data_IF_325536543375
#
_entry.id   IF_325536543375
#
_cell.length_a   1.000
_cell.length_b   1.000
_cell.length_c   1.000
_cell.angle_alpha   90.00
_cell.angle_beta   90.00
_cell.angle_gamma   90.00
#
_symmetry.space_group_name_H-M   'P 1'
#
loop_
_entity.id
_entity.type
_entity.pdbx_description
1 polymer ?
#
# COMPACT_ATOMS: atom_id res chain seq x y z
N UNK A 1 6.71 53.91 -48.93
CA UNK A 1 7.16 53.13 -48.26
C UNK A 1 5.92 52.28 -47.30
N UNK A 2 5.90 51.29 -47.59
CA UNK A 2 5.02 49.97 -46.85
C UNK A 2 5.85 49.18 -45.80
N UNK A 3 5.72 49.28 -44.75
CA UNK A 3 6.52 48.37 -44.12
C UNK A 3 6.50 46.51 -44.17
N UNK A 4 7.16 46.31 -44.72
CA UNK A 4 6.97 44.27 -45.02
C UNK A 4 6.59 44.11 -43.19
N UNK A 5 5.45 42.59 -43.66
CA UNK A 5 5.51 41.78 -42.25
C UNK A 5 6.31 41.04 -42.02
N UNK A 6 6.69 40.22 -40.76
CA UNK A 6 7.46 39.23 -40.84
C UNK A 6 7.37 37.91 -40.50
N UNK A 7 6.29 37.74 -40.95
CA UNK A 7 5.11 36.40 -40.71
C UNK A 7 5.20 35.33 -42.10
N UNK A 8 6.38 34.17 -41.97
CA UNK A 8 6.48 33.70 -42.83
C UNK A 8 5.32 32.43 -42.73
N UNK A 9 5.24 32.06 -43.53
CA UNK A 9 3.91 30.64 -43.78
C UNK A 9 4.28 29.51 -42.61
N UNK A 10 2.83 29.05 -42.06
CA UNK A 10 2.98 27.65 -41.31
C UNK A 10 3.71 26.93 -41.65
N UNK A 11 4.25 25.51 -40.67
CA UNK A 11 4.57 24.96 -41.39
C UNK A 11 3.83 23.51 -41.29
N UNK A 12 4.14 22.70 -42.20
CA UNK A 12 3.38 21.61 -42.54
C UNK A 12 2.95 20.20 -41.62
N UNK A 13 1.79 20.06 -41.53
CA UNK A 13 1.84 18.86 -40.44
C UNK A 13 2.76 17.48 -40.61
N UNK A 14 3.40 17.52 -40.29
CA UNK A 14 4.22 15.47 -40.35
C UNK A 14 3.26 14.58 -40.27
N UNK A 15 3.40 13.34 -41.29
CA UNK A 15 2.33 12.20 -41.41
C UNK A 15 1.85 11.60 -40.10
N UNK A 16 0.94 11.14 -39.82
CA UNK A 16 0.26 10.58 -38.71
C UNK A 16 0.87 9.42 -38.11
N UNK A 17 1.74 9.41 -36.83
CA UNK A 17 2.39 8.14 -36.17
C UNK A 17 1.03 7.37 -35.85
N UNK A 18 1.36 5.74 -36.85
CA UNK A 18 0.55 4.41 -37.07
C UNK A 18 0.85 4.00 -35.92
N UNK A 19 -0.15 4.23 -34.48
CA UNK A 19 0.21 3.44 -33.10
C UNK A 19 0.46 2.16 -33.18
N UNK A 20 1.66 1.79 -31.97
CA UNK A 20 1.96 0.42 -31.78
C UNK A 20 1.27 -0.68 -30.93
N UNK A 21 -0.53 -0.31 -30.92
CA UNK A 21 -1.48 -0.78 -30.49
C UNK A 21 -1.80 -2.42 -30.85
N UNK A 22 -1.46 -2.82 -32.35
CA UNK A 22 -1.97 -3.78 -32.90
C UNK A 22 -0.77 -4.99 -32.77
N UNK A 23 0.31 -4.33 -32.76
CA UNK A 23 1.68 -5.62 -32.55
C UNK A 23 1.22 -6.11 -31.20
N UNK A 24 1.06 -5.44 -30.08
CA UNK A 24 0.44 -6.81 -28.91
C UNK A 24 -0.15 -7.18 -28.65
N UNK A 25 -1.29 -7.12 -29.10
CA UNK A 25 -2.36 -7.33 -29.11
C UNK A 25 -2.21 -9.42 -29.84
N UNK A 26 -1.66 -9.23 -30.84
CA UNK A 26 -0.84 -10.34 -31.53
C UNK A 26 0.10 -11.26 -30.65
N UNK A 27 1.10 -10.73 -29.94
CA UNK A 27 1.70 -11.72 -28.80
C UNK A 27 1.43 -11.89 -27.62
N UNK A 28 -0.27 -11.41 -27.40
CA UNK A 28 -0.61 -11.93 -26.10
C UNK A 28 -1.54 -13.10 -26.46
N UNK A 29 -2.11 -13.19 -27.41
CA UNK A 29 -3.17 -14.25 -28.14
C UNK A 29 -2.19 -15.51 -28.32
N UNK A 30 -0.69 -15.12 -29.05
CA UNK A 30 -0.09 -16.37 -28.89
C UNK A 30 0.43 -17.22 -28.01
N UNK A 31 0.67 -16.42 -26.80
CA UNK A 31 1.33 -17.14 -25.48
C UNK A 31 -0.05 -17.97 -24.67
N UNK A 32 -1.30 -17.63 -24.91
CA UNK A 32 -2.30 -18.06 -24.19
C UNK A 32 -2.89 -19.35 -25.21
N UNK A 33 -2.48 -19.51 -26.53
CA UNK A 33 -2.90 -20.85 -27.36
C UNK A 33 -1.62 -21.97 -26.89
N UNK A 34 -0.31 -21.26 -26.83
CA UNK A 34 0.75 -22.44 -26.40
C UNK A 34 0.52 -23.03 -25.01
N UNK A 35 -0.38 -22.22 -23.74
CA UNK A 35 -0.76 -22.65 -22.18
C UNK A 35 -1.68 -23.51 -21.98
N UNK A 36 -2.55 -23.64 -23.05
CA UNK A 36 -3.57 -24.25 -23.36
C UNK A 36 -3.19 -25.37 -23.90
N UNK A 37 -2.19 -25.84 -24.72
CA UNK A 37 -1.90 -27.16 -25.56
C UNK A 37 -0.97 -27.90 -24.79
N UNK A 38 -0.12 -27.24 -23.17
CA UNK A 38 0.59 -27.91 -22.44
C UNK A 38 -0.15 -28.65 -21.57
N UNK A 39 -1.80 -27.99 -21.49
CA UNK A 39 -2.50 -28.64 -20.25
C UNK A 39 -3.27 -29.84 -20.72
N UNK A 40 -3.77 -30.48 -21.91
CA UNK A 40 -3.94 -31.40 -22.67
C UNK A 40 -2.89 -32.78 -22.17
N UNK A 41 -1.71 -32.69 -22.53
CA UNK A 41 -0.58 -33.63 -22.87
C UNK A 41 -0.39 -34.56 -21.24
N UNK A 42 -0.96 -33.94 -19.79
CA UNK A 42 -0.55 -34.18 -18.53
C UNK A 42 -1.96 -35.54 -18.17
N UNK A 43 -3.08 -35.15 -18.83
CA UNK A 43 -4.15 -36.25 -18.35
C UNK A 43 -4.49 -37.73 -18.60
N UNK A 44 -2.94 -38.57 -18.80
CA UNK A 44 -3.54 -39.63 -18.71
C UNK A 44 -2.19 -40.38 -18.61
N UNK A 45 -2.12 -41.24 -17.22
CA UNK A 45 -1.57 -42.15 -16.67
C UNK A 45 -1.85 -42.21 -15.01
N UNK A 46 -2.82 -42.27 -14.66
CA UNK A 46 -2.77 -43.66 -13.12
C UNK A 46 -4.16 -44.18 -12.85
N UNK A 47 -4.50 -45.30 -13.21
CA UNK A 47 -5.14 -46.39 -12.66
C UNK A 47 -4.39 -46.86 -11.89
N UNK A 48 -4.67 -47.14 -10.75
CA UNK A 48 -4.31 -48.68 -9.83
C UNK A 48 -3.73 -48.26 -8.71
N UNK A 49 -3.90 -48.31 -7.40
CA UNK A 49 -3.80 -48.87 -6.56
C UNK A 49 -4.65 -48.59 -5.33
N UNK A 50 -5.34 -49.34 -4.76
CA UNK A 50 -6.24 -49.52 -3.68
C UNK A 50 -5.68 -50.10 -2.25
N UNK A 51 -5.05 -49.07 -1.33
CA UNK A 51 -4.70 -49.47 -0.47
C UNK A 51 -5.71 -49.09 0.74
N UNK A 52 -6.49 -50.33 1.49
CA UNK A 52 -7.12 -49.99 2.56
C UNK A 52 -6.47 -49.27 3.90
N UNK A 53 -6.66 -48.41 4.19
CA UNK A 53 -6.22 -47.33 5.55
C UNK A 53 -7.59 -47.48 6.33
N UNK A 54 -7.28 -48.12 7.31
CA UNK A 54 -8.05 -48.60 8.69
C UNK A 54 -8.08 -47.06 9.31
N UNK A 55 -9.49 -46.57 9.73
CA UNK A 55 -9.41 -45.46 10.83
C UNK A 55 -9.23 -45.64 12.10
N UNK A 56 -8.17 -44.55 12.53
CA UNK A 56 -8.40 -45.24 14.37
C UNK A 56 -9.22 -45.24 15.12
N UNK A 57 -9.34 -45.77 16.03
CA UNK A 57 -10.71 -45.85 17.15
C UNK A 57 -11.60 -44.49 17.82
N UNK A 58 -12.36 -44.20 18.43
CA UNK A 58 -12.79 -43.19 19.02
C UNK A 58 -12.66 -43.73 20.72
N UNK A 59 -12.23 -43.03 20.83
CA UNK A 59 -12.17 -42.89 22.75
C UNK A 59 -13.42 -42.35 23.15
N UNK A 60 -13.42 -42.64 24.04
CA UNK A 60 -15.02 -41.74 24.61
C UNK A 60 -15.32 -40.50 25.39
N UNK A 61 -16.30 -39.80 25.44
CA UNK A 61 -16.20 -38.64 25.90
C UNK A 61 -16.47 -38.76 27.17
N UNK A 62 -15.59 -37.75 28.29
CA UNK A 62 -15.69 -37.97 29.91
C UNK A 62 -16.71 -36.69 30.12
N UNK A 63 -17.81 -36.87 30.82
CA UNK A 63 -18.46 -35.86 30.64
C UNK A 63 -18.69 -34.56 32.21
N UNK A 64 -19.08 -33.53 32.04
CA UNK A 64 -19.68 -32.40 32.86
C UNK A 64 -18.62 -31.45 33.85
N UNK A 65 -18.77 -30.64 33.32
CA UNK A 65 -18.99 -28.90 34.16
C UNK A 65 -19.44 -28.28 33.41
N UNK A 66 -21.09 -28.06 34.17
CA UNK A 66 -21.98 -26.68 34.26
C UNK A 66 -21.83 -25.40 34.87
N UNK A 67 -20.96 -24.44 34.55
CA UNK A 67 -21.00 -23.24 35.74
C UNK A 67 -22.01 -22.17 34.23
N UNK A 68 -22.85 -21.66 34.70
CA UNK A 68 -23.66 -20.10 34.23
C UNK A 68 -22.62 -19.22 33.84
N UNK A 69 -24.07 -18.57 32.78
CA UNK A 69 -24.12 -17.47 32.40
C UNK A 69 -23.45 -15.97 32.64
N UNK A 70 -22.69 -15.80 31.73
CA UNK A 70 -21.94 -14.23 31.93
C UNK A 70 -22.35 -14.01 30.14
N UNK A 71 -23.04 -13.09 29.89
CA UNK A 71 -23.03 -12.41 28.58
C UNK A 71 -21.51 -11.50 28.47
N UNK A 72 -20.76 -12.04 28.04
CA UNK A 72 -19.70 -11.16 27.23
C UNK A 72 -19.78 -11.20 26.14
N UNK A 73 -19.90 -9.85 25.15
CA UNK A 73 -19.47 -9.64 23.77
C UNK A 73 -18.11 -10.25 23.39
N UNK A 74 -18.75 -11.09 22.81
CA UNK A 74 -17.57 -11.95 21.85
C UNK A 74 -16.22 -11.06 21.38
N UNK A 75 -15.28 -11.03 22.54
CA UNK A 75 -13.76 -10.87 22.11
C UNK A 75 -13.20 -12.18 21.06
N UNK A 76 -12.87 -11.74 19.86
CA UNK A 76 -11.98 -12.46 18.81
C UNK A 76 -10.84 -12.71 19.59
N UNK A 77 -9.90 -13.70 19.28
CA UNK A 77 -8.83 -13.44 19.80
C UNK A 77 -7.86 -12.74 18.65
N UNK A 78 -6.93 -12.13 19.62
CA UNK A 78 -5.65 -11.05 19.15
C UNK A 78 -4.84 -12.16 18.59
N UNK A 79 -4.63 -12.20 16.96
CA UNK A 79 -3.56 -12.21 16.50
C UNK A 79 -2.69 -11.11 16.63
N UNK A 80 -1.55 -11.46 17.10
CA UNK A 80 -0.53 -10.47 17.50
C UNK A 80 -0.47 -9.33 18.27
N UNK A 81 -1.37 -9.77 19.26
CA UNK A 81 -1.31 -8.54 20.61
C UNK A 81 -1.96 -7.31 20.28
N UNK A 82 -2.28 -6.99 19.23
CA UNK A 82 -3.48 -5.77 18.64
C UNK A 82 -5.15 -6.18 18.10
N UNK A 83 -6.08 -5.66 18.38
CA UNK A 83 -7.33 -5.76 18.01
C UNK A 83 -7.83 -5.84 16.75
N UNK A 84 -8.41 -6.54 16.20
CA UNK A 84 -8.43 -6.96 14.91
C UNK A 84 -9.54 -6.18 14.21
N UNK A 85 -10.54 -5.72 15.50
CA UNK A 85 -11.49 -4.55 15.21
C UNK A 85 -11.48 -3.61 16.52
N UNK A 86 -11.93 -2.29 15.90
CA UNK A 86 -11.67 -1.28 17.07
C UNK A 86 -13.14 -0.28 16.37
N UNK A 87 -13.49 0.80 17.92
CA UNK A 87 -14.54 1.57 17.59
C UNK A 87 -15.02 2.07 16.27
N UNK A 88 -13.87 2.83 15.41
CA UNK A 88 -14.14 3.29 14.21
C UNK A 88 -14.56 4.88 14.21
N UNK A 89 -13.83 5.10 16.00
CA UNK A 89 -13.67 6.68 16.44
C UNK A 89 -12.56 7.05 16.60
N UNK A 90 -11.58 7.97 16.20
CA UNK A 90 -10.19 8.31 16.30
C UNK A 90 -10.00 9.15 17.21
N UNK A 91 -9.06 9.42 17.42
CA UNK A 91 -7.98 10.97 18.22
C UNK A 91 -7.18 11.37 17.44
N UNK A 92 -7.20 12.11 17.55
CA UNK A 92 -5.74 13.10 16.28
C UNK A 92 -4.77 13.95 17.55
N UNK A 93 -3.50 14.01 16.72
CA UNK A 93 -2.31 14.48 17.54
C UNK A 93 -2.17 15.41 17.76
N UNK A 94 -2.06 16.17 19.00
CA UNK A 94 -2.17 17.67 19.56
C UNK A 94 -1.06 18.36 18.53
N UNK A 95 -1.17 19.83 18.57
CA UNK A 95 -0.33 20.35 18.09
C UNK A 95 0.38 20.79 16.82
N UNK A 96 1.42 20.82 16.25
CA UNK A 96 1.94 21.31 14.99
C UNK A 96 3.13 21.51 14.90
N UNK A 97 3.42 20.41 13.46
CA UNK A 97 4.83 20.32 13.35
C UNK A 97 5.38 21.35 12.56
N UNK A 98 6.99 21.51 13.08
CA UNK A 98 7.64 22.39 12.00
C UNK A 98 7.27 22.45 10.33
N UNK A 99 7.45 23.14 9.24
CA UNK A 99 7.06 23.11 7.88
C UNK A 99 8.75 22.60 7.14
N UNK A 100 8.39 21.75 6.87
CA UNK A 100 9.33 20.82 6.61
C UNK A 100 9.48 20.83 4.58
N UNK A 101 10.18 20.64 3.95
CA UNK A 101 11.11 21.20 2.32
C UNK A 101 11.08 22.58 2.16
N UNK A 102 12.10 23.28 1.03
CA UNK A 102 12.23 24.26 0.75
C UNK A 102 11.44 25.01 0.19
N UNK A 103 10.51 24.68 -0.82
CA UNK A 103 10.17 25.60 -2.04
C UNK A 103 8.52 24.45 -2.37
N UNK A 104 7.85 25.02 -3.47
CA UNK A 104 6.25 24.36 -4.09
C UNK A 104 5.57 24.35 -2.71
N UNK A 105 4.42 24.20 -3.00
CA UNK A 105 2.94 24.25 -2.56
C UNK A 105 3.16 23.56 -0.93
N UNK A 106 2.30 24.19 -0.27
CA UNK A 106 2.64 23.53 1.46
C UNK A 106 1.07 22.53 1.58
N UNK A 107 1.59 21.71 1.85
CA UNK A 107 0.44 20.19 2.35
C UNK A 107 0.48 20.04 3.55
N UNK A 108 -0.67 20.51 4.26
CA UNK A 108 -1.32 20.49 5.65
C UNK A 108 -1.88 18.75 5.71
N UNK A 109 -1.26 18.09 7.01
CA UNK A 109 -1.75 16.77 6.86
C UNK A 109 -2.49 16.57 8.33
N UNK A 110 -2.93 16.13 8.98
CA UNK A 110 -3.49 15.82 10.42
C UNK A 110 -3.10 13.93 10.69
N UNK A 111 -2.71 13.69 12.02
CA UNK A 111 -2.95 12.51 12.49
C UNK A 111 -3.70 11.89 13.08
N UNK A 112 -4.24 10.79 12.70
CA UNK A 112 -5.26 10.33 13.84
C UNK A 112 -4.99 8.72 14.18
N UNK A 113 -5.18 8.54 15.37
CA UNK A 113 -5.14 6.58 15.95
C UNK A 113 -6.52 6.17 16.04
N UNK A 114 -6.74 5.56 15.78
CA UNK A 114 -8.65 5.04 15.86
C UNK A 114 -8.16 4.78 17.63
N UNK A 115 -9.23 4.71 18.50
CA UNK A 115 -9.60 4.29 19.94
C UNK A 115 -9.65 3.30 19.74
N UNK A 116 -8.90 2.50 21.20
CA UNK A 116 -9.10 0.95 21.44
C UNK A 116 -7.85 0.07 20.09
N UNK A 117 -7.55 1.02 19.79
CA UNK A 117 -6.04 0.19 19.05
C UNK A 117 -4.89 0.06 20.03
N UNK A 118 -4.70 0.50 20.48
CA UNK A 118 -3.69 0.02 21.44
C UNK A 118 -1.86 0.73 21.55
N UNK A 119 -2.45 1.89 20.50
CA UNK A 119 -1.32 2.57 20.13
C UNK A 119 -1.69 4.16 20.61
N UNK A 120 -0.50 4.89 20.75
CA UNK A 120 -0.05 6.50 21.24
C UNK A 120 -0.15 7.28 20.31
N UNK A 121 -1.19 7.78 20.16
CA UNK A 121 -1.12 8.72 18.94
C UNK A 121 -0.18 9.97 18.75
N UNK A 122 0.32 10.65 19.80
CA UNK A 122 1.68 11.31 19.85
C UNK A 122 3.06 10.86 19.23
N UNK A 123 3.21 9.19 19.67
CA UNK A 123 4.27 8.31 19.16
C UNK A 123 4.14 7.90 17.52
N UNK A 124 2.62 7.72 17.11
CA UNK A 124 2.31 7.87 15.71
C UNK A 124 2.76 8.83 14.80
N UNK A 125 2.22 10.01 15.55
CA UNK A 125 2.51 11.62 14.91
C UNK A 125 3.84 11.40 14.80
N UNK A 126 4.50 11.39 15.82
CA UNK A 126 5.95 11.78 16.01
C UNK A 126 7.38 10.91 14.87
N UNK A 127 6.54 9.90 14.21
CA UNK A 127 6.72 8.88 13.74
C UNK A 127 6.61 8.92 11.90
N UNK A 128 5.23 9.33 12.03
CA UNK A 128 4.47 10.24 10.42
C UNK A 128 5.40 11.42 10.38
N UNK A 129 5.73 12.42 11.12
CA UNK A 129 6.37 13.82 11.23
C UNK A 129 8.15 13.56 10.73
N UNK A 130 8.74 12.50 11.43
CA UNK A 130 9.67 11.91 11.28
C UNK A 130 9.99 11.66 9.69
N UNK A 131 9.46 10.45 9.05
CA UNK A 131 9.08 9.90 7.95
C UNK A 131 9.39 10.78 6.90
N UNK A 132 8.32 11.85 7.29
CA UNK A 132 7.61 12.59 5.72
C UNK A 132 8.53 13.95 5.82
N UNK A 133 9.34 14.22 7.05
CA UNK A 133 10.10 15.59 7.31
C UNK A 133 11.56 15.32 6.57
N UNK A 134 12.36 13.88 6.44
CA UNK A 134 13.21 13.55 6.22
C UNK A 134 13.27 13.80 4.38
N UNK A 135 15.09 14.31 3.94
CA UNK A 135 15.14 14.67 2.68
C UNK A 135 14.92 13.79 1.82
N UNK A 136 14.79 12.46 2.09
CA UNK A 136 14.94 11.04 1.47
C UNK A 136 13.17 10.82 1.29
N UNK A 137 12.08 11.30 1.55
CA UNK A 137 10.89 11.59 1.66
C UNK A 137 10.34 12.33 0.42
N UNK A 138 9.03 12.69 0.10
CA UNK A 138 8.86 13.56 -0.84
C UNK A 138 9.27 15.33 -0.98
N UNK A 139 9.26 15.51 0.34
CA UNK A 139 10.08 16.76 0.50
C UNK A 139 11.66 16.78 -0.52
N UNK A 140 11.98 15.78 -0.39
CA UNK A 140 13.46 15.75 -1.42
C UNK A 140 13.37 15.69 -2.54
N UNK A 141 12.16 16.48 -3.50
CA UNK A 141 12.17 16.81 -4.50
C UNK A 141 12.22 18.57 -4.79
N UNK A 142 12.56 19.28 -3.77
CA UNK A 142 12.25 20.64 -3.10
C UNK A 142 11.19 21.54 -4.08
N UNK A 143 10.22 20.53 -4.37
CA UNK A 143 8.81 21.28 -5.08
C UNK A 143 7.84 21.14 -4.52
N UNK A 144 8.11 20.35 -2.94
CA UNK A 144 6.76 20.02 -1.68
C UNK A 144 7.04 21.06 -0.15
N UNK A 145 6.35 21.65 0.33
CA UNK A 145 6.45 22.02 1.64
C UNK A 145 5.40 21.10 2.48
N UNK A 146 5.85 20.05 3.41
CA UNK A 146 4.70 19.49 4.46
C UNK A 146 4.64 19.86 5.77
N UNK A 147 3.59 20.22 6.61
CA UNK A 147 3.40 20.40 7.92
C UNK A 147 2.18 19.84 8.07
N UNK A 148 2.48 18.81 9.72
CA UNK A 148 1.13 18.31 10.32
C UNK A 148 1.13 19.61 11.08
N UNK A 149 -0.87 19.52 11.04
CA UNK A 149 -1.65 20.06 11.62
C UNK A 149 -2.72 19.68 12.85
N UNK A 150 -3.04 20.68 13.64
CA UNK A 150 -3.91 19.69 14.73
C UNK A 150 -5.68 19.58 14.67
N UNK A 151 -6.44 19.22 15.09
CA UNK A 151 -7.66 18.68 14.93
C UNK A 151 -8.74 19.73 14.17
N UNK A 152 -8.15 20.96 14.77
CA UNK A 152 -8.97 22.38 14.44
C UNK A 152 -8.54 23.01 13.13
N UNK A 153 -7.31 22.66 12.63
CA UNK A 153 -7.32 23.65 11.78
C UNK A 153 -7.54 22.67 10.50
N UNK A 154 -7.96 23.76 9.21
CA UNK A 154 -8.02 22.46 8.02
C UNK A 154 -6.31 22.07 7.33
N UNK A 155 -6.94 20.87 7.01
CA UNK A 155 -5.52 20.08 6.58
C UNK A 155 -6.05 19.55 5.06
N UNK A 156 -4.94 19.38 3.87
CA UNK A 156 -5.24 18.75 2.56
C UNK A 156 -5.72 17.24 3.15
N UNK A 157 -4.77 16.27 3.67
CA UNK A 157 -5.29 15.45 4.17
C UNK A 157 -5.11 14.57 5.45
N UNK A 158 -5.59 13.47 5.88
CA UNK A 158 -5.82 12.79 6.95
C UNK A 158 -4.97 11.43 6.78
N UNK A 159 -3.92 11.40 7.85
CA UNK A 159 -3.37 9.54 8.19
C UNK A 159 -3.67 9.55 9.11
N UNK A 160 -4.34 7.81 9.35
CA UNK A 160 -5.12 6.97 10.17
C UNK A 160 -4.15 5.96 10.46
N UNK A 161 -4.03 5.84 11.71
CA UNK A 161 -3.93 4.18 12.27
C UNK A 161 -5.34 3.72 12.22
N UNK A 162 -5.55 2.84 11.45
CA UNK A 162 -6.47 1.87 12.20
C UNK A 162 -6.66 0.05 11.79
N UNK A 163 -7.68 -0.06 13.00
CA UNK A 163 -7.63 -1.38 12.97
C UNK A 163 -7.72 -2.52 11.66
N UNK A 164 -7.66 -3.12 11.59
CA UNK A 164 -7.97 -4.39 10.21
C UNK A 164 -9.38 -4.07 9.78
N UNK A 165 -10.09 -4.44 10.49
CA UNK A 165 -12.00 -4.16 10.36
C UNK A 165 -12.39 -2.78 9.53
N UNK A 166 -11.74 -1.63 10.33
CA UNK A 166 -11.76 -0.30 10.07
C UNK A 166 -10.91 0.11 9.17
N UNK A 167 -9.50 -0.10 9.10
CA UNK A 167 -9.07 -0.16 7.34
C UNK A 167 -9.73 -0.76 6.59
N UNK A 168 -10.16 -1.69 6.18
CA UNK A 168 -11.25 -2.45 5.29
C UNK A 168 -12.33 -1.63 4.49
N UNK A 169 -13.14 -0.81 5.95
CA UNK A 169 -14.08 -0.19 5.95
C UNK A 169 -14.19 1.16 5.27
N UNK A 170 -12.90 1.78 6.00
CA UNK A 170 -12.55 2.83 5.56
C UNK A 170 -12.13 3.24 3.47
N UNK A 171 -11.16 1.94 3.26
CA UNK A 171 -10.91 1.38 1.78
C UNK A 171 -12.02 1.54 0.95
N UNK A 172 -12.91 0.81 1.15
CA UNK A 172 -14.30 0.33 0.92
C UNK A 172 -15.25 1.38 0.36
N UNK A 173 -15.01 2.51 1.74
CA UNK A 173 -15.60 4.06 0.92
C UNK A 173 -14.95 4.26 -0.37
N UNK A 174 -14.00 3.83 -1.04
CA UNK A 174 -13.15 4.22 -1.96
C UNK A 174 -13.68 3.30 -3.16
N UNK A 175 -13.85 2.25 -2.80
CA UNK A 175 -14.11 1.26 -3.86
C UNK A 175 -13.13 0.32 -4.16
N UNK A 176 -12.04 0.36 -2.68
CA UNK A 176 -10.87 -0.55 -2.90
C UNK A 176 -11.45 -1.87 -1.72
N UNK A 177 -10.66 -3.16 -2.64
CA UNK A 177 -10.90 -4.27 -1.16
C UNK A 177 -9.37 -4.56 -0.86
N UNK A 178 -9.18 -4.32 0.21
CA UNK A 178 -7.50 -4.65 1.27
C UNK A 178 -7.67 -5.61 1.76
N UNK A 179 -9.24 -6.82 1.86
CA UNK A 179 -9.59 -7.94 2.22
C UNK A 179 -9.17 -7.46 4.29
N UNK A 180 -9.31 -6.43 4.64
CA UNK A 180 -8.14 -5.85 5.96
C UNK A 180 -7.07 -6.38 5.76
N UNK A 181 -5.98 -6.49 4.70
CA UNK A 181 -4.77 -6.89 5.01
C UNK A 181 -3.63 -5.98 4.45
N UNK A 182 -4.39 -5.15 3.38
CA UNK A 182 -3.22 -3.64 2.97
C UNK A 182 -3.65 -2.44 4.00
N UNK A 183 -2.74 -1.54 3.68
CA UNK A 183 -3.11 -0.16 3.70
C UNK A 183 -3.77 0.12 2.62
N UNK A 184 -4.46 1.32 2.26
CA UNK A 184 -4.71 2.01 1.09
C UNK A 184 -5.02 3.46 1.56
N UNK A 185 -4.79 4.55 -0.02
CA UNK A 185 -5.25 5.39 0.39
C UNK A 185 -6.49 5.84 -0.80
N UNK A 186 -7.60 6.88 -0.41
CA UNK A 186 -8.82 7.58 -1.02
C UNK A 186 -8.52 9.03 -0.67
N UNK A 187 -8.92 9.54 -1.61
CA UNK A 187 -9.14 11.14 -2.08
C UNK A 187 -8.92 11.92 -0.53
N UNK A 188 -7.82 12.17 -0.43
CA UNK A 188 -7.82 13.11 1.06
C UNK A 188 -7.46 12.50 2.34
N UNK A 189 -7.74 10.86 2.76
CA UNK A 189 -7.27 9.96 3.13
C UNK A 189 -5.99 9.24 3.04
N UNK A 190 -5.16 8.85 3.74
CA UNK A 190 -4.14 7.97 4.15
C UNK A 190 -4.85 7.07 4.95
N UNK A 191 -4.81 5.38 5.15
CA UNK A 191 -5.17 4.84 5.74
C UNK A 191 -4.21 3.63 6.21
N UNK A 192 -3.29 3.43 6.90
CA UNK A 192 -2.27 2.55 7.57
C UNK A 192 -3.48 1.69 8.53
N UNK A 193 -2.48 0.58 8.19
CA UNK A 193 -3.61 -0.87 8.46
C UNK A 193 -2.34 -0.88 9.80
N UNK A 194 -3.42 -1.11 11.19
CA UNK A 194 -2.60 -1.68 12.32
C UNK A 194 -2.06 -3.08 11.91
N UNK A 195 -2.38 -3.80 11.97
CA UNK A 195 -1.93 -4.89 11.87
C UNK A 195 -0.56 -4.91 10.68
N UNK A 196 -0.40 -4.44 9.57
CA UNK A 196 0.78 -4.01 9.09
C UNK A 196 1.69 -2.98 9.62
N UNK A 197 1.50 -2.05 10.66
CA UNK A 197 1.79 -1.40 11.25
C UNK A 197 2.93 -1.77 12.20
N UNK A 198 1.84 -3.09 12.95
CA UNK A 198 2.39 -3.99 14.19
C UNK A 198 3.52 -5.19 13.75
N UNK A 199 3.28 -5.67 12.31
CA UNK A 199 3.80 -7.28 12.18
C UNK A 199 5.23 -7.07 10.74
N UNK A 200 4.31 -5.68 10.09
CA UNK A 200 4.78 -5.93 8.74
C UNK A 200 4.19 -6.97 8.33
N UNK A 201 4.75 -7.65 6.63
CA UNK A 201 4.50 -8.85 6.24
C UNK A 201 5.79 -9.87 6.00
N UNK A 202 5.26 -11.23 6.88
CA UNK A 202 6.36 -12.57 6.41
C UNK A 202 7.13 -12.10 5.70
N UNK A 203 8.45 -12.48 5.93
CA UNK A 203 9.56 -12.45 4.48
C UNK A 203 9.91 -11.32 4.21
N UNK A 204 9.61 -9.62 4.61
CA UNK A 204 9.66 -8.72 4.42
C UNK A 204 11.27 -8.41 4.00
N UNK A 205 12.58 -9.32 4.42
CA UNK A 205 13.61 -9.11 4.58
C UNK A 205 14.34 -7.64 5.01
N UNK A 206 13.23 -7.14 6.09
CA UNK A 206 14.09 -5.54 6.56
C UNK A 206 13.47 -5.77 8.17
N UNK A 207 13.93 -4.99 8.79
CA UNK A 207 13.20 -4.35 10.05
C UNK A 207 11.81 -3.54 9.92
N UNK A 208 11.23 -4.29 10.87
CA UNK A 208 9.90 -3.40 11.03
C UNK A 208 9.97 -1.82 10.88
N UNK A 209 11.04 -1.46 10.90
CA UNK A 209 11.20 0.37 10.64
C UNK A 209 10.90 0.80 9.84
N UNK A 210 11.59 0.05 9.02
CA UNK A 210 11.38 -0.23 7.43
C UNK A 210 10.62 -0.33 6.95
N UNK A 211 9.73 -1.55 7.30
CA UNK A 211 8.92 -1.63 6.66
C UNK A 211 7.38 -0.29 6.74
N UNK A 212 7.45 -0.18 8.17
CA UNK A 212 6.41 1.50 8.71
C UNK A 212 7.02 2.89 7.70
N UNK A 213 8.60 3.05 7.83
CA UNK A 213 8.84 3.89 6.72
C UNK A 213 8.15 4.17 4.79
N UNK A 214 8.94 2.62 4.74
CA UNK A 214 7.92 1.94 3.49
C UNK A 214 6.52 2.33 3.27
N UNK A 215 5.56 1.86 4.55
CA UNK A 215 3.80 1.96 4.29
C UNK A 215 3.40 3.63 3.76
N UNK A 216 4.10 4.94 4.89
CA UNK A 216 3.90 6.02 5.12
C UNK A 216 3.92 6.55 3.88
N UNK A 217 5.34 5.78 3.46
CA UNK A 217 5.81 6.76 2.26
C UNK A 217 5.01 6.68 0.89
N UNK A 218 4.13 5.01 0.45
CA UNK A 218 3.87 4.28 -0.32
C UNK A 218 2.43 5.11 -0.32
N UNK A 219 1.83 5.13 0.91
CA UNK A 219 0.01 5.70 1.00
C UNK A 219 0.51 7.07 1.19
N UNK A 220 1.47 7.37 1.04
CA UNK A 220 1.33 9.44 0.79
C UNK A 220 1.69 9.63 -0.32
N UNK A 221 2.59 8.74 -0.70
CA UNK A 221 3.10 8.58 -2.70
C UNK A 221 1.32 8.82 -3.34
N UNK A 222 0.78 8.32 -3.19
CA UNK A 222 -0.53 7.59 -3.72
C UNK A 222 -0.93 9.32 -3.20
N UNK A 223 -1.35 10.18 -2.22
CA UNK A 223 -2.29 11.22 -1.65
C UNK A 223 -1.34 12.24 -3.17
N UNK A 224 -0.06 12.06 -3.63
CA UNK A 224 0.86 13.02 -4.22
C UNK A 224 0.47 12.77 -5.79
N UNK A 225 -0.61 11.38 -5.82
CA UNK A 225 -0.32 11.20 -7.20
C UNK A 225 0.51 10.37 -8.22
N UNK A 226 1.56 9.69 -7.08
CA UNK A 226 2.08 8.04 -7.78
C UNK A 226 1.13 7.24 -8.13
N UNK A 227 1.56 6.25 -9.05
CA UNK A 227 1.32 4.90 -9.53
C UNK A 227 2.14 4.19 -9.33
N UNK A 228 1.43 2.94 -8.92
CA UNK A 228 2.26 1.58 -8.96
C UNK A 228 3.59 1.34 -9.92
N UNK A 229 4.46 1.09 -8.93
CA UNK A 229 5.95 0.96 -10.14
C UNK A 229 6.34 -0.28 -9.66
N UNK A 230 7.05 -1.52 -10.86
CA UNK A 230 7.58 -2.63 -10.89
C UNK A 230 8.96 -2.86 -10.26
N UNK A 231 9.10 -3.74 -9.63
CA UNK A 231 10.90 -3.76 -9.05
C UNK A 231 11.15 -3.54 -11.02
N UNK A 232 12.70 -3.03 -10.76
CA UNK A 232 13.31 -2.82 -11.97
C UNK A 232 14.47 -4.34 -12.37
N UNK A 233 14.45 -5.18 -11.24
CA UNK A 233 15.36 -6.31 -11.03
C UNK A 233 15.97 -6.76 -9.97
N UNK A 234 15.85 -8.18 -10.17
CA UNK A 234 16.90 -8.90 -8.75
C UNK A 234 17.77 -8.14 -8.27
N UNK A 235 17.57 -8.15 -6.63
CA UNK A 235 19.05 -7.30 -6.55
C UNK A 235 18.68 -5.85 -6.19
N UNK A 236 18.13 -5.29 -7.00
CA UNK A 236 17.65 -3.72 -6.95
C UNK A 236 17.19 -3.00 -6.06
N UNK A 237 17.12 -2.17 -5.18
CA UNK A 237 16.19 -1.57 -4.53
C UNK A 237 14.95 -1.36 -4.79
N UNK A 238 13.93 -2.22 -4.06
CA UNK A 238 12.29 -1.62 -4.73
C UNK A 238 12.30 -0.31 -4.69
N UNK A 239 11.39 0.29 -5.76
CA UNK A 239 10.64 1.43 -5.86
C UNK A 239 9.48 1.56 -4.77
N UNK A 240 9.76 2.60 -3.92
CA UNK A 240 8.76 3.13 -2.96
C UNK A 240 7.48 2.69 -3.17
N UNK A 241 6.78 2.75 -4.54
CA UNK A 241 5.60 2.70 -5.04
C UNK A 241 6.03 1.48 -5.58
N UNK A 242 6.28 0.49 -5.45
CA UNK A 242 6.43 -1.11 -5.50
C UNK A 242 4.97 -1.66 -4.65
N UNK A 243 4.12 -2.18 -4.86
CA UNK A 243 3.38 -2.80 -3.60
C UNK A 243 4.11 -3.97 -2.83
N UNK A 244 4.88 -3.45 -2.12
CA UNK A 244 6.60 -4.63 -1.54
C UNK A 244 5.24 -5.42 -0.15
N UNK A 245 4.23 -4.96 0.13
CA UNK A 245 3.49 -5.66 0.84
C UNK A 245 2.97 -7.30 0.60
N UNK A 246 2.36 -6.53 -0.81
CA UNK A 246 2.76 -8.48 -1.36
C UNK A 246 3.79 -9.20 -1.93
N UNK A 247 4.44 -8.39 -2.20
CA UNK A 247 6.19 -9.28 -2.85
C UNK A 247 6.86 -8.07 -3.04
N UNK A 248 8.38 -8.45 -3.08
CA UNK A 248 9.65 -7.58 -3.81
C UNK A 248 9.72 -8.23 -4.59
N UNK A 249 9.64 -9.11 -5.61
CA UNK A 249 9.28 -9.67 -6.88
C UNK A 249 10.95 -9.62 -7.28
N UNK A 250 11.95 -10.13 -6.11
CA UNK A 250 13.46 -10.15 -6.17
C UNK A 250 14.05 -9.30 -6.15
N UNK A 251 13.71 -8.27 -5.89
CA UNK A 251 14.14 -6.50 -5.01
C UNK A 251 14.46 -6.58 -3.78
N UNK A 252 15.03 -5.84 -3.35
CA UNK A 252 15.28 -5.64 -1.74
C UNK A 252 14.52 -4.42 -1.59
N UNK A 253 14.07 -4.46 -0.22
CA UNK A 253 13.58 -3.72 0.60
C UNK A 253 13.64 -2.00 0.56
N UNK A 254 13.14 -1.16 0.09
CA UNK A 254 13.49 0.03 -0.21
C UNK A 254 12.09 1.10 1.00
N UNK A 255 12.38 1.87 1.56
CA UNK A 255 10.93 3.05 2.03
C UNK A 255 11.01 4.07 1.83
N UNK A 256 12.10 4.39 0.84
CA UNK A 256 12.18 5.92 0.09
C UNK A 256 12.33 5.90 -1.13
N UNK A 257 11.01 7.24 -1.53
CA UNK A 257 11.18 7.65 -2.71
C UNK A 257 12.58 8.73 -3.57
N UNK A 258 13.40 8.87 -2.67
CA UNK A 258 14.98 9.42 -3.23
C UNK A 258 16.02 9.00 -2.73
N UNK A 259 16.81 7.88 -3.22
CA UNK A 259 18.01 7.69 -3.09
C UNK A 259 19.25 8.56 -3.64
N UNK A 260 20.10 8.44 -2.85
CA UNK A 260 21.48 9.18 -3.00
C UNK A 260 20.86 10.83 -3.23
N UNK A 261 19.86 11.17 -3.28
CA UNK A 261 19.30 12.60 -3.77
C UNK A 261 18.99 12.56 -4.76
N UNK A 262 18.29 10.98 -5.80
CA UNK A 262 17.72 11.62 -6.69
C UNK A 262 16.40 10.34 -6.47
N UNK A 263 15.42 11.13 -7.43
CA UNK A 263 14.09 10.21 -7.28
C UNK A 263 14.28 9.12 -7.78
N UNK A 264 14.04 7.97 -7.63
CA UNK A 264 14.08 6.59 -7.68
C UNK A 264 12.64 6.08 -7.71
N UNK A 265 12.93 5.38 -9.11
CA UNK A 265 11.24 4.78 -9.65
C UNK A 265 11.53 3.44 -10.28
N UNK A 266 10.50 3.22 -10.64
CA UNK A 266 10.31 1.94 -11.46
C UNK A 266 9.45 2.17 -12.50
N UNK A 267 9.25 1.27 -13.44
CA UNK A 267 8.48 1.36 -14.83
C UNK A 267 6.73 1.34 -14.07
N UNK A 268 5.44 1.85 -15.18
CA UNK A 268 4.68 2.29 -14.24
C UNK A 268 3.77 0.90 -14.10
N UNK A 269 2.76 0.39 -13.51
CA UNK A 269 1.84 -0.91 -13.82
C UNK A 269 0.85 -0.42 -13.52
N UNK A 270 -0.73 -1.32 -13.93
CA UNK A 270 -1.55 -1.36 -13.34
C UNK A 270 -1.76 -2.03 -11.68
N UNK A 271 -2.29 -0.72 -10.89
CA UNK A 271 -2.66 -1.61 -9.41
C UNK A 271 -3.47 -2.55 -9.16
N UNK A 272 -3.52 -3.50 -8.56
CA UNK A 272 -4.01 -4.79 -8.03
C UNK A 272 -5.25 -3.88 -7.42
#
# INVERSE_FOLDING_TARGET
MTPSSPYGPPADPGPPVRSSRRRMRRRRMRRHAVLLLALLAVGGAAVGLTGLVQPPARQPAASRGHLTDGSGAGAHPERGGYPAEGTGSFAAADGRSPVRGYEGPLRRYRVVVEQGAGQDVDAFAATVDDVLGDRRSWIGSDQLRIQRVPEEAAADFTIYLATPATSERLCAEGGLSTEGYTSCRIPGRVIINLARWMDSVPDYGAPLVVYRTYVINHEVGHEFGEEHQACPGPGEPAPVMQQQTYGLDGCVANAWPYVDGQRYAGELVDGI
#
